data_IF_303487228299
#
_entry.id   IF_303487228299
#
_cell.length_a   1.000
_cell.length_b   1.000
_cell.length_c   1.000
_cell.angle_alpha   90.00
_cell.angle_beta   90.00
_cell.angle_gamma   90.00
#
_symmetry.space_group_name_H-M   'P 1'
#
loop_
_entity.id
_entity.type
_entity.pdbx_description
1 polymer ?
#
# COMPACT_ATOMS: atom_id res chain seq x y z
N UNK A 1 -18.06 20.33 53.23
CA UNK A 1 -17.12 20.11 53.44
C UNK A 1 -16.65 18.26 53.30
N UNK A 2 -15.44 18.61 51.95
CA UNK A 2 -15.14 16.84 51.97
C UNK A 2 -13.80 17.04 51.24
N UNK A 3 -12.84 16.78 51.65
CA UNK A 3 -11.50 17.28 52.23
C UNK A 3 -10.75 16.00 51.12
N UNK A 4 -11.22 16.57 49.51
CA UNK A 4 -10.29 15.57 48.71
C UNK A 4 -9.59 16.33 47.27
N UNK A 5 -10.04 17.85 47.59
CA UNK A 5 -9.59 18.88 46.37
C UNK A 5 -8.17 19.49 46.49
N UNK A 6 -7.69 19.06 47.20
CA UNK A 6 -5.99 19.86 47.37
C UNK A 6 -5.03 19.17 47.86
N UNK A 7 -5.03 18.67 46.46
CA UNK A 7 -2.97 18.30 46.19
C UNK A 7 -3.30 16.80 44.76
N UNK A 8 -3.43 17.98 43.75
CA UNK A 8 -2.89 17.19 42.69
C UNK A 8 -1.52 17.74 41.87
N UNK A 9 -0.42 17.83 42.86
CA UNK A 9 0.89 18.16 42.31
C UNK A 9 0.88 17.37 40.51
N UNK A 10 1.38 18.22 39.93
CA UNK A 10 1.61 17.56 38.23
C UNK A 10 2.21 16.75 38.53
N UNK A 11 2.29 15.91 37.95
CA UNK A 11 3.10 14.85 38.05
C UNK A 11 4.56 14.41 37.09
N UNK A 12 4.70 15.37 37.38
CA UNK A 12 6.69 15.38 36.10
C UNK A 12 6.92 14.51 35.42
N UNK A 13 6.56 13.25 36.06
CA UNK A 13 6.82 11.89 35.24
C UNK A 13 5.96 11.36 34.52
N UNK A 14 4.53 11.83 34.45
CA UNK A 14 3.79 11.60 33.70
C UNK A 14 4.73 11.86 32.49
N UNK A 15 5.69 11.33 31.63
CA UNK A 15 5.70 11.04 29.85
C UNK A 15 4.51 11.34 29.10
N UNK A 16 4.44 12.50 28.83
CA UNK A 16 4.67 13.14 27.52
C UNK A 16 5.83 13.20 26.52
N UNK A 17 6.49 11.97 26.83
CA UNK A 17 7.46 11.68 25.78
C UNK A 17 6.94 12.04 24.56
N UNK A 18 6.85 13.34 24.11
CA UNK A 18 7.09 13.54 22.86
C UNK A 18 8.76 13.26 22.46
N UNK A 19 8.55 11.39 21.89
CA UNK A 19 9.57 10.77 21.22
C UNK A 19 10.31 11.94 20.49
N UNK A 20 11.71 11.58 20.78
CA UNK A 20 12.72 12.96 20.07
C UNK A 20 12.90 12.69 18.67
N UNK A 21 12.67 10.97 18.20
CA UNK A 21 13.52 10.39 17.09
C UNK A 21 12.04 11.14 15.91
N UNK A 22 10.70 10.70 16.66
CA UNK A 22 9.53 11.14 15.91
C UNK A 22 9.32 12.47 15.71
N UNK A 23 9.93 13.55 16.54
CA UNK A 23 9.65 15.05 16.56
C UNK A 23 10.30 15.03 15.68
N UNK A 24 12.32 14.85 15.34
CA UNK A 24 13.03 15.36 14.39
C UNK A 24 12.71 15.29 13.14
N UNK A 25 12.24 13.58 13.16
CA UNK A 25 11.71 12.51 11.76
C UNK A 25 10.75 12.95 11.00
N UNK A 26 9.76 14.08 11.26
CA UNK A 26 8.31 14.38 10.53
C UNK A 26 8.12 14.66 9.51
N UNK A 27 8.24 13.40 8.55
CA UNK A 27 7.81 12.96 7.63
C UNK A 27 6.15 12.42 8.08
N UNK A 28 5.51 12.89 7.60
CA UNK A 28 4.12 12.66 8.32
C UNK A 28 3.99 11.11 7.42
N UNK A 29 3.93 10.33 8.11
CA UNK A 29 3.80 8.60 7.70
C UNK A 29 1.83 9.08 7.67
N UNK A 30 1.47 9.20 6.17
CA UNK A 30 0.31 8.95 6.18
C UNK A 30 -0.25 7.77 6.52
N UNK A 31 -1.39 7.88 7.28
CA UNK A 31 -2.26 6.64 8.40
C UNK A 31 -2.43 5.66 7.51
N UNK A 32 -1.80 4.56 7.42
CA UNK A 32 -2.06 3.48 6.59
C UNK A 32 -3.65 2.71 6.46
N UNK A 33 -4.13 3.31 5.03
CA UNK A 33 -5.55 2.96 4.46
C UNK A 33 -5.55 1.37 5.17
N UNK A 34 -6.68 1.23 5.44
CA UNK A 34 -7.07 -0.09 6.11
C UNK A 34 -6.84 -1.43 4.62
N UNK A 35 -5.75 -2.20 5.01
CA UNK A 35 -5.45 -3.03 3.89
C UNK A 35 -6.02 -4.61 4.42
N UNK A 36 -6.59 -5.35 3.03
CA UNK A 36 -7.28 -6.39 2.99
C UNK A 36 -6.57 -7.49 2.44
N UNK A 37 -6.39 -8.73 2.96
CA UNK A 37 -5.58 -9.77 2.68
C UNK A 37 -6.74 -10.29 1.26
N UNK A 38 -6.19 -10.27 0.09
CA UNK A 38 -6.77 -11.56 -0.89
C UNK A 38 -6.58 -12.42 -1.63
N UNK A 39 -6.19 -13.30 -1.99
CA UNK A 39 -5.88 -14.42 -2.78
C UNK A 39 -6.56 -14.90 -4.25
N UNK A 40 -5.66 -14.96 -4.99
CA UNK A 40 -6.08 -15.22 -6.33
C UNK A 40 -4.87 -16.17 -6.71
N UNK A 41 -5.24 -16.68 -7.71
CA UNK A 41 -5.13 -17.95 -8.38
C UNK A 41 -4.19 -17.07 -9.99
N UNK A 42 -2.99 -17.28 -10.03
CA UNK A 42 -1.86 -16.96 -11.04
C UNK A 42 -1.46 -17.83 -11.88
N UNK A 43 -0.82 -17.79 -12.92
CA UNK A 43 -0.31 -18.54 -13.44
C UNK A 43 1.35 -19.07 -13.31
N UNK A 44 2.06 -19.94 -12.94
CA UNK A 44 3.24 -19.65 -12.24
C UNK A 44 4.67 -18.54 -13.36
N UNK A 45 4.38 -18.79 -14.72
CA UNK A 45 4.92 -17.93 -15.67
C UNK A 45 4.49 -16.36 -15.65
N UNK A 46 3.17 -15.82 -15.16
CA UNK A 46 3.10 -14.74 -14.46
C UNK A 46 3.75 -14.18 -13.32
N UNK A 47 3.72 -15.35 -12.34
CA UNK A 47 4.09 -14.72 -10.90
C UNK A 47 5.42 -15.04 -10.81
N UNK A 48 6.16 -15.36 -11.82
CA UNK A 48 7.98 -15.87 -11.89
C UNK A 48 8.09 -14.35 -12.59
N UNK A 49 7.29 -13.71 -13.39
CA UNK A 49 7.70 -12.31 -14.42
C UNK A 49 7.59 -11.59 -13.67
N UNK A 50 6.40 -11.44 -12.40
CA UNK A 50 6.10 -9.79 -11.62
C UNK A 50 7.06 -10.70 -10.85
N UNK A 51 7.55 -11.40 -9.98
CA UNK A 51 8.67 -11.36 -8.90
C UNK A 51 10.03 -11.19 -9.69
N UNK A 52 10.65 -11.28 -10.88
CA UNK A 52 11.59 -10.90 -11.64
C UNK A 52 11.51 -9.32 -11.25
N UNK A 53 10.50 -8.46 -12.13
CA UNK A 53 10.09 -7.64 -12.38
C UNK A 53 10.80 -6.53 -10.77
N UNK A 54 9.99 -6.90 -9.68
CA UNK A 54 9.68 -6.80 -8.33
C UNK A 54 11.40 -6.42 -8.00
N UNK A 55 12.13 -7.65 -7.95
CA UNK A 55 13.93 -7.68 -7.81
C UNK A 55 14.53 -7.00 -8.62
N UNK A 56 14.34 -6.71 -9.42
CA UNK A 56 14.97 -5.67 -10.93
C UNK A 56 14.62 -4.32 -10.22
N UNK A 57 13.39 -3.67 -10.05
CA UNK A 57 13.05 -2.58 -9.63
C UNK A 57 13.94 -2.36 -8.20
N UNK A 58 13.70 -3.25 -7.28
CA UNK A 58 14.34 -3.22 -5.92
C UNK A 58 16.23 -2.54 -6.09
N UNK A 59 16.56 -3.48 -7.05
CA UNK A 59 18.26 -3.55 -7.15
C UNK A 59 18.04 -2.18 -8.17
N UNK A 60 16.86 -1.43 -8.99
CA UNK A 60 17.61 -0.29 -9.43
C UNK A 60 17.22 1.04 -8.88
N UNK A 61 16.95 0.52 -7.45
CA UNK A 61 16.83 1.38 -5.84
C UNK A 61 15.80 2.22 -6.25
N UNK A 62 14.83 1.60 -6.96
CA UNK A 62 12.93 1.97 -6.82
C UNK A 62 12.35 2.08 -5.83
N UNK A 63 11.90 2.84 -5.32
CA UNK A 63 10.93 3.47 -4.10
C UNK A 63 9.96 2.11 -3.71
N UNK A 64 10.09 0.96 -3.84
CA UNK A 64 8.80 -0.14 -3.97
C UNK A 64 9.25 -0.98 -2.23
N UNK A 65 8.52 -0.77 -1.41
CA UNK A 65 8.84 -1.26 -0.27
C UNK A 65 8.38 -2.81 0.14
N UNK A 66 7.39 -3.30 -0.84
CA UNK A 66 7.18 -4.70 -0.76
C UNK A 66 6.22 -5.56 -2.13
N UNK A 67 5.81 -6.15 -2.32
CA UNK A 67 5.40 -6.99 -3.91
C UNK A 67 3.83 -6.44 -3.42
N UNK A 68 3.28 -5.90 -2.17
CA UNK A 68 2.24 -5.75 -2.49
C UNK A 68 1.69 -4.46 -2.81
N UNK A 69 2.73 -3.62 -2.67
CA UNK A 69 2.77 -2.35 -3.07
C UNK A 69 2.69 -2.20 -4.77
N UNK A 70 3.86 -3.11 -5.13
CA UNK A 70 3.60 -3.23 -6.96
C UNK A 70 2.42 -4.06 -7.44
N UNK A 71 1.83 -4.60 -6.42
CA UNK A 71 0.68 -5.24 -7.39
C UNK A 71 -0.52 -4.23 -7.01
N UNK A 72 -0.51 -3.74 -5.93
CA UNK A 72 -1.51 -2.08 -5.97
C UNK A 72 -1.50 -0.86 -6.80
N UNK A 73 -0.08 -1.14 -7.20
CA UNK A 73 0.13 0.11 -7.94
C UNK A 73 -0.32 -0.39 -9.64
N UNK A 74 0.28 -1.45 -9.41
CA UNK A 74 0.07 -2.61 -10.95
C UNK A 74 -1.91 -2.58 -11.29
N UNK A 75 -2.48 -3.09 -10.41
CA UNK A 75 -3.81 -3.03 -10.09
C UNK A 75 -5.01 -1.76 -10.61
N UNK A 76 -4.28 -0.80 -9.79
CA UNK A 76 -4.52 0.30 -9.62
C UNK A 76 -4.41 1.21 -11.82
N UNK A 77 -3.50 1.05 -12.11
CA UNK A 77 -3.01 1.28 -13.58
C UNK A 77 -3.87 0.59 -14.42
N UNK A 78 -4.56 -0.67 -14.23
CA UNK A 78 -5.38 -1.50 -15.05
C UNK A 78 -6.83 -1.30 -15.06
N UNK A 79 -6.89 -0.99 -13.25
CA UNK A 79 -8.53 -0.53 -13.09
C UNK A 79 -8.41 0.95 -14.06
N UNK A 80 -7.54 1.71 -14.10
CA UNK A 80 -7.12 3.12 -14.53
C UNK A 80 -7.55 2.80 -15.62
N UNK A 81 -6.70 1.67 -16.10
CA UNK A 81 -7.24 1.32 -17.96
C UNK A 81 -8.75 1.43 -18.51
N UNK A 82 -9.35 0.38 -17.78
CA UNK A 82 -10.52 0.00 -17.66
C UNK A 82 -11.77 1.10 -17.62
N UNK A 83 -11.31 2.06 -16.88
CA UNK A 83 -12.32 3.46 -16.76
C UNK A 83 -12.21 3.79 -18.27
N UNK A 84 -11.08 3.72 -19.04
CA UNK A 84 -11.50 4.61 -20.46
C UNK A 84 -12.17 4.16 -21.70
N UNK A 85 -13.00 2.66 -21.02
CA UNK A 85 -13.80 2.67 -21.78
C UNK A 85 -13.50 1.57 -23.18
N UNK A 86 -14.42 2.09 -23.94
CA UNK A 86 -13.63 1.60 -25.28
C UNK A 86 -12.28 1.46 -25.78
N UNK A 87 -11.69 3.19 -25.28
CA UNK A 87 -10.26 2.80 -25.47
C UNK A 87 -9.40 1.93 -24.39
N UNK A 88 -9.57 1.25 -22.86
CA UNK A 88 -9.30 0.41 -22.54
C UNK A 88 -9.01 -0.76 -23.50
N UNK A 89 -7.02 -0.67 -23.38
CA UNK A 89 -6.78 -1.69 -23.57
C UNK A 89 -6.31 -2.89 -23.33
N UNK A 90 -6.91 -3.15 -22.02
CA UNK A 90 -7.36 -4.47 -21.29
C UNK A 90 -8.69 -4.89 -21.53
N UNK A 91 -9.83 -3.98 -22.05
CA UNK A 91 -10.80 -4.39 -22.91
C UNK A 91 -10.56 -4.85 -23.89
N UNK A 92 -10.20 -4.04 -24.86
CA UNK A 92 -9.45 -5.10 -26.39
C UNK A 92 -8.86 -6.43 -25.92
N UNK A 93 -7.87 -6.45 -25.35
CA UNK A 93 -7.34 -7.61 -25.17
C UNK A 93 -7.67 -8.75 -24.74
N UNK A 94 -9.22 -8.45 -23.93
CA UNK A 94 -10.19 -9.38 -23.43
C UNK A 94 -10.41 -10.20 -24.26
N UNK A 95 -11.55 -9.22 -25.10
CA UNK A 95 -12.35 -9.25 -26.76
C UNK A 95 -11.70 -10.13 -27.73
N UNK A 96 -10.47 -10.00 -27.69
CA UNK A 96 -9.42 -10.73 -28.83
C UNK A 96 -9.06 -12.10 -28.13
N UNK A 97 -9.06 -12.33 -27.05
CA UNK A 97 -8.73 -13.55 -26.14
C UNK A 97 -9.71 -14.35 -26.92
N UNK A 98 -11.09 -13.88 -26.21
CA UNK A 98 -11.95 -14.42 -25.95
C UNK A 98 -12.38 -14.94 -28.03
N UNK A 99 -12.40 -14.47 -28.81
CA UNK A 99 -12.59 -14.45 -30.21
C UNK A 99 -11.76 -15.61 -30.49
N UNK A 100 -10.29 -15.50 -30.39
CA UNK A 100 -9.53 -16.47 -30.80
C UNK A 100 -9.29 -18.26 -29.89
N UNK A 101 -10.16 -18.05 -29.23
CA UNK A 101 -10.84 -19.14 -28.56
C UNK A 101 -11.93 -20.05 -28.57
N UNK A 102 -12.88 -19.65 -29.92
CA UNK A 102 -14.34 -20.40 -30.18
C UNK A 102 -14.09 -20.46 -31.48
#
# INVERSE_FOLDING_TARGET
MTASERNRSPDFFEEHTLDPVRTATRAAAASPQPKKKAGFYLTEALLARFNRRFHEMKLAGLPIENKSDLLEISLGFALDDLDRGENSRLLQTLHKTRANSG
#
